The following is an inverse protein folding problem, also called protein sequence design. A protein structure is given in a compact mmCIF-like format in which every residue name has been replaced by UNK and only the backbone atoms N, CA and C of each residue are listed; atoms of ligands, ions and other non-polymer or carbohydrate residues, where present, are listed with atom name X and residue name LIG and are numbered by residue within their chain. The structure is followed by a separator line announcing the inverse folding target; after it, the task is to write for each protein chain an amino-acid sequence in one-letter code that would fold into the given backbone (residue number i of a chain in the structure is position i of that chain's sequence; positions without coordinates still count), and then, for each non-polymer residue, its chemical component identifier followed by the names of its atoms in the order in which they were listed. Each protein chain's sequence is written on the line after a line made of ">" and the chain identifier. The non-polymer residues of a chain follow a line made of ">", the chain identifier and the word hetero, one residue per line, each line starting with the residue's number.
data_IF_203277066856
#
_entry.id   IF_203277066856
#
_cell.length_a   1.000
_cell.length_b   1.000
_cell.length_c   1.000
_cell.angle_alpha   90.00
_cell.angle_beta   90.00
_cell.angle_gamma   90.00
#
_symmetry.space_group_name_H-M   'P 1'
#
loop_
_entity.id
_entity.type
_entity.pdbx_description
1 polymer ?
#
# COMPACT_ATOMS: atom_id res chain seq x y z
N UNK A 1 -9.11 27.56 -27.68
CA UNK A 1 -8.02 28.46 -26.68
C UNK A 1 -8.87 29.54 -25.90
N UNK A 2 -8.10 30.20 -25.03
CA UNK A 2 -8.23 31.81 -24.32
C UNK A 2 -7.86 32.90 -25.24
N UNK A 3 -6.78 32.67 -26.02
CA UNK A 3 -6.37 33.76 -26.81
C UNK A 3 -6.65 33.42 -28.39
N UNK A 4 -7.46 34.56 -28.96
CA UNK A 4 -7.31 34.76 -30.64
C UNK A 4 -6.21 35.37 -30.78
N UNK A 5 -6.27 34.63 -32.44
CA UNK A 5 -4.33 34.66 -32.70
C UNK A 5 -4.66 34.01 -34.39
N UNK A 6 -3.56 33.75 -34.62
CA UNK A 6 -2.89 32.80 -35.81
C UNK A 6 -2.48 31.45 -35.37
N UNK A 7 -2.90 29.93 -35.74
CA UNK A 7 -1.96 29.27 -35.32
C UNK A 7 -1.21 28.93 -36.33
N UNK A 8 0.56 28.34 -35.22
CA UNK A 8 1.63 27.51 -36.25
C UNK A 8 1.45 26.22 -35.32
N UNK A 9 1.85 25.28 -36.56
CA UNK A 9 2.14 23.93 -36.21
C UNK A 9 3.95 23.70 -35.59
N UNK A 10 3.98 23.29 -34.74
CA UNK A 10 5.68 23.10 -34.60
C UNK A 10 5.48 21.48 -34.03
N UNK A 11 6.45 20.67 -35.53
CA UNK A 11 6.45 19.63 -35.24
C UNK A 11 5.41 18.57 -35.21
N UNK A 12 4.20 19.17 -36.22
CA UNK A 12 3.18 18.21 -36.91
C UNK A 12 3.66 17.53 -38.27
N UNK A 13 4.29 16.64 -38.83
CA UNK A 13 4.94 16.21 -39.71
C UNK A 13 4.42 15.43 -40.29
N UNK A 14 3.74 14.73 -41.20
CA UNK A 14 2.57 13.63 -41.94
C UNK A 14 3.80 13.07 -42.02
N UNK A 15 3.05 11.63 -41.56
CA UNK A 15 3.69 10.02 -41.52
C UNK A 15 4.88 10.29 -40.43
N UNK A 16 5.21 11.05 -39.56
CA UNK A 16 5.88 11.17 -38.38
C UNK A 16 5.54 10.92 -37.26
N UNK A 17 4.72 12.32 -36.79
CA UNK A 17 3.76 12.76 -36.02
C UNK A 17 2.36 12.97 -36.02
N UNK A 18 2.19 12.93 -37.19
CA UNK A 18 0.39 12.45 -37.34
C UNK A 18 0.26 11.46 -38.66
N UNK A 19 -1.34 11.40 -38.51
CA UNK A 19 -1.76 10.60 -39.68
C UNK A 19 -3.01 10.93 -40.17
N UNK A 20 -3.39 10.63 -41.55
CA UNK A 20 -4.72 11.12 -41.50
C UNK A 20 -5.35 9.85 -42.03
N UNK A 21 -6.64 10.15 -40.71
CA UNK A 21 -7.58 8.90 -40.54
C UNK A 21 -8.83 9.64 -41.35
N UNK A 22 -9.39 8.57 -42.36
CA UNK A 22 -10.66 9.28 -42.67
C UNK A 22 -11.77 8.29 -42.25
N UNK A 23 -12.76 9.59 -42.08
CA UNK A 23 -14.36 9.13 -41.16
C UNK A 23 -14.86 8.36 -42.38
N UNK A 24 -15.53 6.86 -41.69
CA UNK A 24 -16.04 6.28 -42.62
C UNK A 24 -17.52 6.60 -42.57
N UNK A 25 -17.97 7.38 -41.69
CA UNK A 25 -19.58 8.22 -41.65
C UNK A 25 -19.31 9.31 -42.56
N UNK A 26 -18.50 10.20 -42.57
CA UNK A 26 -18.78 11.43 -42.81
C UNK A 26 -17.88 11.24 -44.52
N UNK A 27 -17.14 11.21 -44.41
CA UNK A 27 -15.82 10.80 -45.65
C UNK A 27 -14.83 12.69 -45.18
N UNK A 28 -14.24 13.00 -44.26
CA UNK A 28 -13.61 13.70 -43.80
C UNK A 28 -12.43 13.53 -43.55
N UNK A 29 -11.36 13.88 -43.69
CA UNK A 29 -10.02 13.34 -43.38
C UNK A 29 -9.48 14.35 -42.34
N UNK A 30 -9.15 13.45 -41.25
CA UNK A 30 -8.82 13.57 -39.73
C UNK A 30 -7.20 14.03 -39.47
N UNK A 31 -6.79 14.69 -39.01
CA UNK A 31 -5.22 14.69 -38.97
C UNK A 31 -5.28 14.37 -37.60
N UNK A 32 -4.76 12.99 -36.99
CA UNK A 32 -4.81 12.22 -36.25
C UNK A 32 -2.85 12.05 -35.50
N UNK A 33 -2.64 12.87 -34.15
CA UNK A 33 -1.52 12.52 -33.77
C UNK A 33 -1.22 11.11 -33.45
N UNK A 34 0.15 10.62 -34.27
CA UNK A 34 0.57 9.45 -33.92
C UNK A 34 1.67 9.39 -32.75
N UNK A 35 1.81 8.44 -32.55
CA UNK A 35 3.15 8.29 -31.18
C UNK A 35 4.73 8.09 -32.50
N UNK A 36 5.30 8.98 -31.75
CA UNK A 36 6.70 9.58 -32.83
C UNK A 36 7.71 8.58 -32.12
N UNK A 37 8.62 7.49 -33.14
CA UNK A 37 9.87 7.28 -32.87
C UNK A 37 10.89 7.95 -32.34
N UNK A 38 10.82 10.01 -32.54
CA UNK A 38 12.04 10.34 -32.61
C UNK A 38 11.53 11.37 -31.94
N UNK A 39 12.34 11.03 -30.06
CA UNK A 39 12.16 11.66 -28.93
C UNK A 39 12.01 13.19 -28.88
N UNK A 40 12.32 13.78 -29.87
CA UNK A 40 12.95 14.85 -30.10
C UNK A 40 11.80 15.91 -30.68
N UNK A 41 11.19 15.27 -31.43
CA UNK A 41 9.84 15.99 -32.02
C UNK A 41 8.65 16.13 -31.11
N UNK A 42 8.12 16.99 -30.38
CA UNK A 42 7.44 16.77 -29.45
C UNK A 42 6.21 17.90 -30.55
N UNK A 43 5.51 17.43 -30.93
CA UNK A 43 4.19 18.15 -31.43
C UNK A 43 3.48 19.13 -30.51
N UNK A 44 3.62 20.27 -31.34
CA UNK A 44 2.85 21.46 -30.06
C UNK A 44 2.57 22.30 -31.14
N UNK A 45 1.60 23.16 -30.94
CA UNK A 45 0.51 24.17 -31.40
C UNK A 45 0.78 25.29 -30.87
N UNK A 46 1.32 26.58 -31.54
CA UNK A 46 1.79 27.57 -30.96
C UNK A 46 0.42 28.74 -31.29
N UNK A 47 0.30 30.14 -30.79
CA UNK A 47 -0.68 30.60 -31.00
C UNK A 47 0.04 31.97 -31.22
N UNK A 48 0.04 32.47 -32.31
CA UNK A 48 0.31 33.67 -32.47
C UNK A 48 0.06 34.91 -32.70
N UNK A 49 0.12 36.02 -32.16
CA UNK A 49 -0.52 37.71 -31.91
C UNK A 49 -0.78 38.38 -33.34
N UNK A 50 -1.33 38.76 -33.63
CA UNK A 50 -1.27 40.18 -34.67
C UNK A 50 0.28 40.44 -35.03
N UNK A 51 0.94 40.51 -34.38
CA UNK A 51 2.15 41.06 -34.06
C UNK A 51 3.55 39.94 -34.49
N UNK A 52 2.91 39.10 -34.15
CA UNK A 52 3.69 37.84 -35.01
C UNK A 52 4.76 37.12 -33.28
N UNK A 53 4.04 37.81 -31.99
CA UNK A 53 4.93 36.77 -31.08
C UNK A 53 4.13 35.86 -30.33
N UNK A 54 4.87 35.18 -29.51
CA UNK A 54 3.83 33.86 -29.08
C UNK A 54 3.27 33.83 -28.14
N UNK A 55 2.04 34.03 -28.44
CA UNK A 55 1.05 34.54 -26.87
C UNK A 55 1.36 33.12 -25.89
N UNK A 56 0.42 31.98 -26.84
CA UNK A 56 0.92 30.67 -25.68
C UNK A 56 1.22 29.61 -26.86
N UNK A 57 1.62 28.11 -26.10
CA UNK A 57 2.19 27.43 -27.11
C UNK A 57 1.22 26.00 -25.89
N UNK A 58 0.70 25.35 -27.01
CA UNK A 58 -0.10 23.62 -26.26
C UNK A 58 0.67 22.51 -26.89
N UNK A 59 0.94 21.59 -26.17
CA UNK A 59 1.26 20.70 -26.64
C UNK A 59 0.01 19.83 -26.84
N UNK A 60 0.13 18.76 -28.00
CA UNK A 60 -0.68 17.80 -28.42
C UNK A 60 -0.61 16.93 -28.56
N UNK A 61 -1.15 15.61 -27.64
CA UNK A 61 -1.07 14.38 -26.86
C UNK A 61 -0.90 13.50 -28.12
N UNK A 62 -0.60 12.18 -28.08
CA UNK A 62 -0.95 11.31 -28.69
C UNK A 62 -2.50 10.65 -28.90
N UNK A 63 -2.96 10.46 -29.87
CA UNK A 63 -4.45 10.06 -30.18
C UNK A 63 -5.27 11.41 -30.43
N UNK A 64 -4.75 12.76 -30.35
CA UNK A 64 -5.53 13.99 -29.79
C UNK A 64 -6.09 14.02 -31.69
N UNK A 65 -7.12 14.48 -32.05
CA UNK A 65 -7.73 14.65 -33.86
C UNK A 65 -7.72 16.11 -33.81
N UNK A 66 -6.73 17.04 -34.93
CA UNK A 66 -6.40 18.26 -34.84
C UNK A 66 -7.77 18.61 -35.99
N UNK A 67 -8.22 19.82 -35.26
CA UNK A 67 -9.56 20.14 -36.37
C UNK A 67 -8.86 21.30 -37.31
N UNK A 68 -7.94 22.49 -36.55
CA UNK A 68 -7.54 23.78 -37.32
C UNK A 68 -6.30 23.14 -38.01
N UNK A 69 -6.29 23.79 -38.95
CA UNK A 69 -5.35 23.69 -40.19
C UNK A 69 -3.78 24.89 -39.37
N UNK A 70 -2.68 24.48 -40.26
CA UNK A 70 -1.71 25.54 -39.73
C UNK A 70 -1.91 26.87 -40.46
N UNK A 71 -1.64 27.71 -39.55
CA UNK A 71 -1.72 29.34 -40.11
C UNK A 71 -3.57 29.50 -40.03
N UNK A 72 -3.99 29.46 -39.30
CA UNK A 72 -5.55 29.46 -39.48
C UNK A 72 -5.70 30.40 -37.94
N UNK A 73 -6.74 31.66 -38.33
CA UNK A 73 -7.29 32.53 -37.77
C UNK A 73 -8.36 32.03 -36.90
N UNK A 74 -7.82 32.26 -35.36
CA UNK A 74 -8.85 31.47 -33.97
C UNK A 74 -9.30 32.37 -33.53
N UNK A 75 -10.81 32.50 -33.21
CA UNK A 75 -10.88 33.30 -31.94
C UNK A 75 -11.12 32.99 -30.97
N UNK A 76 -11.05 33.63 -29.75
CA UNK A 76 -11.10 32.63 -27.98
C UNK A 76 -12.46 32.05 -28.15
N UNK A 77 -12.11 30.71 -27.53
CA UNK A 77 -13.83 30.12 -27.61
C UNK A 77 -13.68 28.52 -28.59
N UNK A 78 -12.34 29.21 -29.67
CA UNK A 78 -12.27 28.12 -30.76
C UNK A 78 -11.67 26.81 -30.29
N UNK A 79 -12.51 25.73 -30.96
CA UNK A 79 -11.69 24.46 -30.47
C UNK A 79 -10.44 24.26 -31.26
N UNK A 80 -9.35 23.33 -31.06
CA UNK A 80 -8.25 23.61 -31.80
C UNK A 80 -7.81 21.77 -31.65
N UNK A 81 -8.36 20.70 -31.14
CA UNK A 81 -8.02 19.59 -31.00
C UNK A 81 -9.20 19.00 -30.38
N UNK A 82 -9.63 18.12 -30.72
CA UNK A 82 -10.99 17.21 -30.16
C UNK A 82 -9.83 15.48 -30.03
N UNK A 83 -9.89 15.47 -28.48
CA UNK A 83 -9.71 14.05 -27.68
C UNK A 83 -10.45 13.28 -27.02
N UNK A 84 -10.32 12.41 -28.32
CA UNK A 84 -11.92 11.61 -28.04
C UNK A 84 -11.38 10.31 -26.50
N UNK A 85 -12.24 11.21 -25.67
CA UNK A 85 -12.27 10.08 -24.37
C UNK A 85 -13.08 8.88 -24.87
N UNK A 86 -12.51 7.81 -24.38
CA UNK A 86 -12.94 6.69 -24.33
C UNK A 86 -14.30 6.14 -23.60
N UNK A 87 -15.62 6.99 -23.92
CA UNK A 87 -16.87 6.72 -23.02
C UNK A 87 -16.96 5.82 -22.81
N UNK A 88 -16.20 4.54 -23.10
CA UNK A 88 -16.95 3.36 -22.73
C UNK A 88 -15.79 2.50 -22.18
N UNK A 89 -14.36 3.22 -21.71
CA UNK A 89 -13.36 2.74 -21.04
C UNK A 89 -13.49 2.70 -19.45
N UNK A 90 -14.82 2.91 -18.91
CA UNK A 90 -14.46 3.40 -17.48
C UNK A 90 -13.70 1.88 -17.02
N UNK A 91 -12.63 2.78 -16.42
CA UNK A 91 -11.01 1.53 -16.20
C UNK A 91 -10.45 0.62 -16.96
N UNK A 92 -9.78 0.37 -16.65
CA UNK A 92 -8.70 -0.85 -17.55
C UNK A 92 -9.37 -2.30 -17.58
N UNK A 93 -10.78 -2.30 -17.60
CA UNK A 93 -11.81 -3.23 -16.66
C UNK A 93 -12.11 -4.70 -18.22
N UNK A 94 -11.43 -3.97 -19.59
CA UNK A 94 -11.61 -4.88 -20.65
C UNK A 94 -10.39 -6.17 -20.57
N UNK A 95 -10.08 -6.59 -19.74
CA UNK A 95 -8.83 -7.55 -19.56
C UNK A 95 -9.23 -8.60 -18.90
N UNK A 96 -10.50 -8.48 -18.23
CA UNK A 96 -11.23 -10.24 -18.03
C UNK A 96 -10.47 -10.70 -16.82
N UNK A 97 -9.89 -12.15 -17.00
CA UNK A 97 -9.30 -12.58 -15.85
C UNK A 97 -7.97 -11.97 -15.71
N UNK A 98 -7.28 -11.97 -16.75
CA UNK A 98 -5.69 -11.04 -16.89
C UNK A 98 -5.63 -10.14 -15.85
N UNK A 99 -7.03 -9.03 -15.72
CA UNK A 99 -6.75 -8.13 -15.27
C UNK A 99 -6.95 -8.82 -13.40
N UNK A 100 -7.56 -9.55 -13.42
CA UNK A 100 -7.69 -9.60 -11.80
C UNK A 100 -6.55 -10.49 -11.50
N UNK A 101 -5.52 -10.99 -12.35
CA UNK A 101 -4.32 -11.75 -11.88
C UNK A 101 -3.18 -10.42 -12.03
N UNK A 102 -3.44 -9.20 -12.40
CA UNK A 102 -2.75 -8.39 -12.37
C UNK A 102 -2.50 -7.83 -10.97
N UNK A 103 -4.08 -7.60 -10.49
CA UNK A 103 -4.72 -6.84 -9.24
C UNK A 103 -3.98 -7.96 -8.56
N UNK A 104 -4.39 -9.19 -8.23
CA UNK A 104 -4.20 -10.10 -7.04
C UNK A 104 -2.01 -10.20 -6.80
N UNK A 105 -1.55 -10.31 -8.39
CA UNK A 105 -0.29 -9.73 -8.23
C UNK A 105 0.65 -8.34 -7.68
N UNK A 106 -0.23 -7.81 -7.56
CA UNK A 106 0.27 -6.08 -6.96
C UNK A 106 0.66 -5.59 -8.23
N UNK A 107 0.65 -5.86 -9.54
CA UNK A 107 1.11 -5.17 -10.82
C UNK A 107 0.84 -3.82 -10.76
N UNK A 108 1.70 -2.96 -11.43
CA UNK A 108 1.31 -1.88 -11.96
C UNK A 108 0.28 -2.28 -13.39
N UNK A 109 -0.58 -1.06 -13.64
CA UNK A 109 -1.28 -1.41 -14.77
C UNK A 109 -0.56 -0.96 -15.90
N UNK A 110 -1.44 -1.69 -17.65
CA UNK A 110 -0.90 -1.37 -18.73
C UNK A 110 -0.91 0.76 -18.82
N UNK A 111 -1.33 1.08 -18.48
CA UNK A 111 -1.25 2.80 -18.38
C UNK A 111 -1.43 3.26 -17.22
N UNK A 112 0.31 3.30 -16.55
CA UNK A 112 -0.36 4.12 -15.04
C UNK A 112 -0.41 5.83 -15.22
N UNK A 113 -1.18 6.29 -14.50
CA UNK A 113 -1.03 7.69 -14.15
C UNK A 113 0.29 8.26 -13.32
N UNK A 114 0.53 9.29 -13.39
CA UNK A 114 1.30 9.84 -12.18
C UNK A 114 0.45 10.84 -12.04
N UNK A 115 0.88 10.56 -10.38
CA UNK A 115 -0.38 11.27 -9.23
C UNK A 115 0.37 12.03 -8.38
N UNK A 116 0.29 13.23 -7.66
CA UNK A 116 0.64 14.00 -6.74
C UNK A 116 0.92 13.94 -5.19
N UNK A 117 2.03 13.64 -5.07
CA UNK A 117 2.50 12.86 -3.56
C UNK A 117 2.11 14.35 -2.39
N UNK A 118 2.13 15.48 -2.83
CA UNK A 118 1.97 16.41 -1.67
C UNK A 118 1.12 17.28 -2.34
N UNK A 119 -0.07 17.98 -1.30
CA UNK A 119 -0.57 19.38 -1.50
C UNK A 119 0.10 20.69 -2.12
N UNK A 120 -0.61 20.70 -2.73
CA UNK A 120 0.44 22.58 -3.40
C UNK A 120 0.06 22.70 -4.35
N UNK A 121 0.61 24.01 -4.97
CA UNK A 121 0.47 24.27 -6.31
C UNK A 121 1.41 24.21 -7.75
N UNK A 122 0.91 23.70 -8.76
CA UNK A 122 1.46 23.07 -10.05
C UNK A 122 2.10 24.39 -10.55
N UNK A 123 3.66 24.15 -11.17
CA UNK A 123 3.96 24.85 -11.58
C UNK A 123 5.00 23.91 -12.79
N UNK A 124 5.10 24.37 -14.21
CA UNK A 124 5.73 23.33 -15.35
C UNK A 124 7.04 24.09 -15.53
N UNK A 125 7.93 22.84 -15.58
CA UNK A 125 9.40 23.14 -15.92
C UNK A 125 9.98 23.70 -17.54
N UNK A 126 10.26 25.15 -17.75
CA UNK A 126 10.58 25.87 -18.78
C UNK A 126 11.24 25.07 -19.97
N UNK A 127 11.98 23.90 -19.70
CA UNK A 127 12.11 22.83 -20.63
C UNK A 127 11.71 21.37 -20.93
N UNK A 128 12.03 20.39 -21.82
CA UNK A 128 11.69 19.05 -21.26
C UNK A 128 12.67 18.50 -20.90
N UNK A 129 13.05 17.71 -19.95
CA UNK A 129 13.96 16.69 -19.68
C UNK A 129 13.98 15.54 -20.21
N UNK A 130 14.37 14.93 -20.59
CA UNK A 130 14.90 14.17 -21.75
C UNK A 130 13.74 13.43 -22.26
N UNK A 131 13.08 14.36 -22.61
CA UNK A 131 11.89 14.18 -23.56
C UNK A 131 10.75 14.37 -22.92
N UNK A 132 10.39 14.29 -21.50
CA UNK A 132 9.29 14.32 -20.60
C UNK A 132 9.18 15.90 -20.23
N UNK A 133 7.96 16.38 -19.71
CA UNK A 133 7.33 17.35 -19.38
C UNK A 133 7.79 17.36 -17.75
N UNK A 134 8.45 18.13 -16.80
CA UNK A 134 8.13 18.57 -15.81
C UNK A 134 7.60 19.26 -15.03
N UNK A 135 6.61 18.45 -14.14
CA UNK A 135 5.80 19.24 -13.16
C UNK A 135 6.54 19.46 -12.13
N UNK A 136 6.06 20.41 -11.39
CA UNK A 136 6.43 20.57 -10.22
C UNK A 136 5.46 21.36 -8.82
N UNK A 137 5.19 20.34 -8.20
CA UNK A 137 4.16 20.78 -7.18
C UNK A 137 5.13 21.58 -6.00
N UNK A 138 4.78 22.88 -5.08
CA UNK A 138 5.61 22.97 -4.41
C UNK A 138 4.15 23.51 -3.36
N UNK A 139 4.36 23.13 -2.16
CA UNK A 139 4.00 23.13 -0.89
C UNK A 139 3.53 24.08 -0.17
N UNK A 140 2.66 24.59 0.63
CA UNK A 140 2.53 26.06 1.73
C UNK A 140 3.99 26.21 2.59
N UNK A 141 4.64 25.08 2.98
CA UNK A 141 5.91 24.99 3.17
C UNK A 141 7.02 25.03 2.44
N UNK A 142 6.66 25.48 1.35
CA UNK A 142 7.73 25.84 0.31
C UNK A 142 8.46 24.12 -0.14
N UNK A 143 8.14 22.88 0.36
CA UNK A 143 8.52 22.01 -0.33
C UNK A 143 8.09 21.34 -1.74
N UNK A 144 9.13 21.14 -2.37
CA UNK A 144 8.81 20.78 -3.48
C UNK A 144 9.13 19.43 -4.33
N UNK A 145 7.72 18.90 -4.88
CA UNK A 145 8.07 17.80 -5.35
C UNK A 145 8.11 17.48 -7.09
N UNK A 146 8.81 17.34 -7.74
CA UNK A 146 9.08 17.05 -9.21
C UNK A 146 8.69 16.08 -10.17
N UNK A 147 7.85 15.92 -10.88
CA UNK A 147 7.00 14.50 -11.54
C UNK A 147 7.52 14.64 -12.80
N UNK A 148 7.65 13.47 -14.12
CA UNK A 148 8.01 13.70 -14.76
C UNK A 148 6.85 13.04 -15.46
N UNK A 149 6.37 13.86 -16.84
CA UNK A 149 5.35 13.10 -17.63
C UNK A 149 5.71 12.88 -19.08
N UNK A 150 5.47 11.91 -19.40
CA UNK A 150 5.70 11.81 -20.68
C UNK A 150 4.98 12.65 -21.59
N UNK A 151 5.71 13.51 -22.81
CA UNK A 151 4.37 14.28 -23.53
C UNK A 151 3.97 13.73 -24.14
N UNK A 152 3.86 12.36 -24.66
CA UNK A 152 2.61 11.55 -25.29
C UNK A 152 1.16 11.25 -24.25
N UNK A 153 1.54 11.46 -22.96
CA UNK A 153 0.33 11.34 -22.09
C UNK A 153 -0.29 12.74 -22.12
N UNK A 154 -1.64 12.72 -21.63
CA UNK A 154 -2.21 14.10 -21.59
C UNK A 154 -2.03 13.80 -20.22
N UNK A 155 -1.29 16.10 -19.95
CA UNK A 155 -1.54 16.12 -18.38
C UNK A 155 -2.82 16.80 -18.39
N UNK A 156 -3.59 16.69 -17.18
CA UNK A 156 -4.86 16.89 -16.36
C UNK A 156 -4.55 18.20 -15.70
N UNK A 157 -3.55 18.36 -14.74
CA UNK A 157 -3.08 19.71 -14.43
C UNK A 157 -2.73 20.90 -14.97
N UNK A 158 -3.37 22.83 -14.60
CA UNK A 158 -2.42 23.31 -15.26
C UNK A 158 -1.61 23.92 -14.80
N UNK A 159 -0.97 25.11 -14.98
CA UNK A 159 -0.20 25.69 -14.46
C UNK A 159 -0.51 26.99 -13.33
N UNK A 160 -0.06 26.84 -11.93
CA UNK A 160 -1.21 27.27 -11.17
C UNK A 160 -2.13 26.71 -9.95
N UNK A 161 -2.51 25.62 -10.66
CA UNK A 161 -3.60 24.71 -10.16
C UNK A 161 -3.12 24.63 -9.04
N UNK A 162 -4.30 24.53 -8.08
CA UNK A 162 -3.61 24.03 -6.40
C UNK A 162 -4.22 22.30 -6.44
N UNK A 163 -3.53 21.42 -6.49
CA UNK A 163 -4.02 19.76 -6.14
C UNK A 163 -3.60 19.04 -4.94
N UNK A 164 -4.41 18.50 -4.69
CA UNK A 164 -4.60 17.97 -3.38
C UNK A 164 -2.96 15.69 -3.34
N UNK A 165 -2.57 15.76 -2.77
CA UNK A 165 -2.06 14.63 -2.93
C UNK A 165 -2.79 13.26 -3.06
N UNK A 166 -2.49 12.91 -3.87
CA UNK A 166 -3.48 11.80 -4.76
C UNK A 166 -4.26 11.97 -6.14
N UNK A 167 -4.22 13.01 -6.23
CA UNK A 167 -4.47 13.88 -7.69
C UNK A 167 -3.99 13.24 -8.64
N UNK A 168 -4.82 13.04 -9.97
CA UNK A 168 -4.09 12.30 -10.82
C UNK A 168 -3.23 13.93 -11.46
N UNK A 169 -1.90 13.33 -11.98
CA UNK A 169 -1.24 14.73 -13.34
C UNK A 169 -1.39 14.25 -14.37
N UNK A 170 -1.54 13.17 -14.61
CA UNK A 170 -1.59 12.61 -16.07
C UNK A 170 -2.97 11.75 -16.32
N UNK A 171 -3.21 11.42 -17.28
CA UNK A 171 -4.32 9.81 -18.09
C UNK A 171 -3.58 8.88 -17.40
N UNK A 172 -4.42 7.66 -17.09
CA UNK A 172 -3.77 6.73 -16.87
C UNK A 172 -4.69 6.14 -15.56
N UNK A 173 -4.70 4.48 -14.89
CA UNK A 173 -4.85 4.18 -13.70
C UNK A 173 -3.61 4.34 -12.68
N UNK A 174 -4.28 4.32 -11.31
CA UNK A 174 -3.21 5.03 -10.52
C UNK A 174 -2.60 3.60 -9.86
N UNK A 175 -1.78 3.55 -9.50
CA UNK A 175 -0.55 2.04 -9.14
C UNK A 175 -1.23 1.96 -7.49
N UNK A 176 -1.23 0.66 -7.54
CA UNK A 176 -1.77 0.21 -6.30
C UNK A 176 -0.82 0.73 -5.09
N UNK A 177 0.67 0.59 -5.71
CA UNK A 177 1.94 1.20 -4.42
C UNK A 177 1.47 2.37 -3.80
N UNK A 178 1.09 4.05 -5.51
CA UNK A 178 0.67 4.91 -5.15
C UNK A 178 -0.51 5.31 -4.25
N UNK A 179 -1.47 4.76 -4.50
CA UNK A 179 -2.33 4.10 -3.80
C UNK A 179 -1.85 4.17 -2.13
N UNK A 180 -1.38 3.32 -1.90
CA UNK A 180 -0.98 2.91 -0.19
C UNK A 180 -0.01 3.86 0.13
N UNK A 181 1.14 4.94 -0.38
CA UNK A 181 1.98 5.68 0.16
C UNK A 181 1.44 6.79 0.32
N UNK A 182 0.03 7.11 -0.39
CA UNK A 182 -0.24 8.83 -0.46
C UNK A 182 -1.75 8.91 -0.03
N UNK A 183 -2.88 7.21 -0.23
CA UNK A 183 -4.20 7.28 0.78
C UNK A 183 -4.30 6.14 1.79
N UNK A 184 -3.15 5.58 1.75
CA UNK A 184 -3.07 4.89 2.98
C UNK A 184 -3.67 3.47 2.56
N UNK A 185 -3.97 2.16 3.51
CA UNK A 185 -3.76 0.98 3.51
C UNK A 185 -5.21 0.69 3.77
N UNK A 186 -6.20 1.34 4.37
CA UNK A 186 -7.47 1.18 3.64
C UNK A 186 -8.14 1.61 2.33
N UNK A 187 -7.83 2.68 1.57
CA UNK A 187 -8.04 3.19 0.21
C UNK A 187 -7.70 2.30 -0.81
N UNK A 188 -6.34 1.54 -0.58
CA UNK A 188 -5.86 0.46 -1.28
C UNK A 188 -6.59 -0.60 -1.35
N UNK A 189 -6.77 -0.92 -0.47
CA UNK A 189 -8.01 -2.71 -0.11
C UNK A 189 -8.99 -2.23 -0.64
N UNK A 190 -9.78 -0.87 -0.41
CA UNK A 190 -10.88 -0.68 -0.92
C UNK A 190 -10.99 -0.86 -2.95
N UNK A 191 -9.55 0.03 -3.13
CA UNK A 191 -9.69 -0.40 -4.45
C UNK A 191 -9.00 -1.53 -5.13
N UNK A 192 -8.62 -2.53 -4.68
CA UNK A 192 -8.28 -3.95 -5.47
C UNK A 192 -9.77 -4.84 -5.53
N UNK A 193 -10.52 -4.23 -3.77
CA UNK A 193 -12.05 -5.19 -3.91
C UNK A 193 -12.36 -4.80 -4.65
N UNK A 194 -12.57 -3.30 -5.48
CA UNK A 194 -13.69 -2.70 -5.96
C UNK A 194 -13.43 -3.20 -7.52
N UNK A 195 -12.22 -3.11 -7.80
CA UNK A 195 -11.50 -3.20 -9.13
C UNK A 195 -12.07 -4.66 -9.19
N UNK A 196 -11.58 -5.50 -8.77
CA UNK A 196 -11.52 -7.31 -8.91
C UNK A 196 -13.34 -7.38 -8.91
N UNK A 197 -14.17 -6.85 -8.43
CA UNK A 197 -15.64 -7.16 -8.19
C UNK A 197 -16.18 -6.67 -9.30
N UNK A 198 -15.69 -5.49 -10.03
CA UNK A 198 -16.01 -4.69 -11.31
C UNK A 198 -16.10 -6.08 -12.43
N UNK A 199 -14.74 -6.30 -12.63
CA UNK A 199 -14.70 -7.48 -13.37
C UNK A 199 -15.52 -8.66 -13.04
N UNK A 200 -15.87 -9.37 -12.33
CA UNK A 200 -16.52 -10.12 -11.81
C UNK A 200 -18.17 -10.08 -12.24
N UNK A 201 -18.25 -8.71 -11.95
CA UNK A 201 -19.46 -7.99 -12.42
C UNK A 201 -20.08 -7.68 -13.60
N UNK A 202 -19.33 -7.42 -14.41
CA UNK A 202 -18.92 -7.49 -15.79
C UNK A 202 -19.06 -8.57 -16.74
N UNK A 203 -18.50 -9.83 -15.63
CA UNK A 203 -19.13 -10.99 -16.20
C UNK A 203 -20.35 -11.65 -15.73
N UNK A 204 -21.17 -10.85 -15.17
CA UNK A 204 -22.49 -11.98 -14.83
C UNK A 204 -22.18 -12.37 -13.31
N UNK A 205 -21.15 -12.28 -12.81
CA UNK A 205 -20.49 -13.21 -11.44
C UNK A 205 -21.22 -12.28 -10.43
N UNK A 206 -21.72 -12.95 -9.59
CA UNK A 206 -22.16 -12.33 -7.92
C UNK A 206 -21.04 -12.69 -7.20
N UNK A 207 -20.01 -12.45 -6.71
CA UNK A 207 -19.36 -12.58 -5.61
C UNK A 207 -19.22 -11.53 -4.26
N UNK A 208 -19.53 -11.85 -2.96
CA UNK A 208 -19.68 -11.21 -2.46
C UNK A 208 -18.48 -10.65 -1.71
N UNK A 209 -17.94 -8.76 -1.10
CA UNK A 209 -17.19 -8.62 -1.40
C UNK A 209 -15.92 -9.01 -0.29
N UNK A 210 -16.26 -9.55 0.80
CA UNK A 210 -15.74 -10.32 2.06
C UNK A 210 -14.81 -11.50 1.55
N UNK A 211 -15.37 -12.12 0.38
CA UNK A 211 -14.17 -13.50 -0.33
C UNK A 211 -12.60 -12.50 -0.61
N UNK A 212 -13.35 -11.01 -1.48
CA UNK A 212 -11.67 -10.72 -1.86
C UNK A 212 -11.06 -9.89 -0.82
N UNK A 213 -11.76 -9.27 -0.01
CA UNK A 213 -11.14 -8.24 1.38
C UNK A 213 -10.09 -10.12 2.37
N UNK A 214 -11.01 -11.08 2.64
CA UNK A 214 -9.74 -12.20 2.88
C UNK A 214 -8.55 -12.29 2.03
N UNK A 215 -8.04 -12.15 0.71
CA UNK A 215 -7.51 -12.55 0.07
C UNK A 215 -6.33 -11.36 -0.58
N UNK A 216 -7.14 -10.07 -0.18
CA UNK A 216 -6.35 -8.82 0.04
C UNK A 216 -5.49 -8.22 1.36
N UNK A 217 -6.54 -9.20 2.91
CA UNK A 217 -5.88 -8.94 3.77
C UNK A 217 -4.54 -9.85 3.94
N UNK A 218 -4.58 -11.04 2.87
CA UNK A 218 -3.15 -11.77 2.66
C UNK A 218 -2.36 -10.63 2.37
N UNK A 219 -2.36 -9.95 1.04
CA UNK A 219 -1.81 -9.00 0.52
C UNK A 219 -0.96 -8.18 1.45
N UNK A 220 -1.34 -7.74 2.55
CA UNK A 220 -0.74 -7.23 3.78
C UNK A 220 -0.63 -7.54 4.61
N UNK A 221 -0.10 -8.51 4.40
CA UNK A 221 0.17 -9.20 5.94
C UNK A 221 1.67 -8.95 6.98
N UNK A 222 2.06 -7.93 5.60
CA UNK A 222 3.87 -7.19 6.07
C UNK A 222 4.11 -6.41 5.73
N UNK A 223 4.68 -5.77 7.03
CA UNK A 223 5.09 -4.42 7.35
C UNK A 223 6.62 -4.72 7.05
N UNK A 224 7.08 -3.48 6.44
CA UNK A 224 8.59 -3.12 6.16
C UNK A 224 9.26 -2.28 7.37
N UNK A 225 10.15 -2.45 8.12
CA UNK A 225 10.30 -1.64 9.63
C UNK A 225 11.02 -0.41 8.61
N UNK A 226 10.57 0.74 9.34
CA UNK A 226 11.18 1.93 9.17
C UNK A 226 12.01 2.30 10.04
N UNK A 227 12.02 2.23 11.26
CA UNK A 227 12.84 2.61 12.22
C UNK A 227 12.45 1.55 13.51
N UNK A 228 13.68 0.46 13.84
CA UNK A 228 13.25 -0.79 15.13
C UNK A 228 13.16 -0.22 16.13
N UNK A 229 13.63 0.83 16.28
CA UNK A 229 13.56 1.64 17.66
C UNK A 229 14.12 0.62 18.97
N UNK A 230 13.86 0.31 20.09
CA UNK A 230 14.58 -0.30 21.17
C UNK A 230 13.84 -2.07 21.12
N UNK A 231 13.25 -2.66 20.00
CA UNK A 231 12.74 -4.00 19.79
C UNK A 231 13.52 -4.23 18.90
N UNK A 232 13.08 -5.95 18.83
CA UNK A 232 14.44 -7.00 17.94
C UNK A 232 14.42 -6.93 16.65
N UNK A 233 13.85 -5.89 16.03
CA UNK A 233 13.61 -5.89 14.36
C UNK A 233 14.96 -5.37 13.93
N UNK A 234 14.92 -5.53 12.62
CA UNK A 234 16.20 -4.57 12.22
C UNK A 234 15.69 -3.73 10.88
N UNK A 235 16.13 -2.32 11.02
CA UNK A 235 15.63 -1.51 9.62
C UNK A 235 15.83 -2.47 8.22
N UNK A 236 14.33 -2.07 7.63
CA UNK A 236 14.10 -2.69 5.91
C UNK A 236 14.11 -4.09 6.13
N UNK A 237 13.68 -4.77 7.70
CA UNK A 237 13.22 -6.08 7.60
C UNK A 237 11.85 -5.98 7.63
N UNK A 238 11.13 -7.32 6.30
CA UNK A 238 10.04 -7.21 6.32
C UNK A 238 9.65 -8.42 7.37
N UNK A 239 8.79 -7.71 8.53
CA UNK A 239 8.26 -8.24 9.51
C UNK A 239 7.03 -8.44 9.48
N UNK A 240 5.82 -9.80 9.88
CA UNK A 240 4.66 -10.19 10.00
C UNK A 240 4.12 -9.10 10.67
N UNK A 241 2.88 -8.23 9.97
CA UNK A 241 2.46 -7.48 10.56
C UNK A 241 1.61 -7.69 11.84
N UNK A 242 1.13 -9.15 12.48
CA UNK A 242 0.50 -9.38 13.74
C UNK A 242 2.19 -9.30 14.65
N UNK A 243 3.08 -10.14 14.85
CA UNK A 243 3.89 -10.00 15.10
C UNK A 243 5.07 -8.72 15.53
N UNK A 244 5.11 -7.88 14.48
CA UNK A 244 5.01 -6.33 14.90
C UNK A 244 4.09 -5.50 15.77
N UNK A 245 2.81 -5.86 15.67
CA UNK A 245 2.04 -5.15 16.73
C UNK A 245 2.24 -5.59 17.93
N UNK A 246 2.60 -7.20 17.91
CA UNK A 246 2.81 -7.73 19.64
C UNK A 246 4.25 -7.00 19.89
N UNK A 247 5.08 -7.47 19.27
CA UNK A 247 6.07 -6.79 19.96
C UNK A 247 6.52 -5.24 20.41
N UNK A 248 5.52 -4.58 19.74
CA UNK A 248 5.74 -3.21 19.65
C UNK A 248 4.72 -2.94 21.30
N UNK A 249 3.59 -3.85 21.38
CA UNK A 249 2.60 -3.78 22.55
C UNK A 249 3.16 -4.23 23.81
N UNK A 250 4.21 -4.94 23.54
CA UNK A 250 5.23 -5.98 25.08
C UNK A 250 6.23 -4.97 25.11
N UNK A 251 6.91 -3.63 24.02
CA UNK A 251 7.62 -2.61 24.18
C UNK A 251 7.24 -1.61 24.82
N UNK A 252 5.93 -0.74 24.48
CA UNK A 252 5.02 -0.14 25.11
C UNK A 252 5.19 0.19 26.66
N UNK A 253 5.15 1.05 26.91
CA UNK A 253 5.15 1.52 28.55
C UNK A 253 6.49 0.48 29.95
N UNK A 254 7.53 0.17 28.78
CA UNK A 254 8.36 -0.52 29.42
C UNK A 254 9.54 0.50 29.39
N UNK A 255 10.65 0.45 30.07
CA UNK A 255 11.76 1.43 30.33
C UNK A 255 13.27 0.92 29.66
N UNK A 256 14.02 1.42 29.24
CA UNK A 256 15.56 1.30 28.62
C UNK A 256 16.33 1.88 29.88
N UNK A 257 17.03 0.93 30.22
CA UNK A 257 18.26 1.61 31.51
C UNK A 257 19.91 1.82 30.87
N UNK A 258 19.79 3.19 31.05
CA UNK A 258 20.88 3.92 30.15
C UNK A 258 21.89 3.50 31.29
N UNK A 259 21.99 3.76 32.85
CA UNK A 259 22.92 3.52 33.36
C UNK A 259 22.52 2.91 34.98
N UNK A 260 23.16 1.38 34.94
CA UNK A 260 22.31 0.47 36.24
C UNK A 260 22.22 0.96 37.82
N UNK A 261 23.49 2.45 37.63
CA UNK A 261 23.62 2.39 39.46
C UNK A 261 24.07 1.52 40.40
N UNK A 262 23.90 1.13 41.03
CA UNK A 262 24.61 0.18 42.19
C UNK A 262 23.46 -1.31 42.41
N UNK A 263 23.08 -1.39 41.30
CA UNK A 263 21.83 -2.51 41.16
C UNK A 263 22.79 -3.42 40.28
N UNK A 264 22.62 -4.35 41.10
CA UNK A 264 23.50 -6.04 40.81
C UNK A 264 22.42 -6.85 40.10
N UNK A 265 20.98 -6.60 39.62
CA UNK A 265 20.14 -7.03 39.22
C UNK A 265 19.91 -6.68 37.96
N UNK A 266 19.94 -5.64 37.09
CA UNK A 266 20.40 -4.76 36.17
C UNK A 266 21.24 -4.19 35.58
N UNK A 267 21.55 -4.19 34.26
CA UNK A 267 22.65 -3.76 33.29
C UNK A 267 21.97 -2.51 32.05
N UNK A 268 23.19 -1.77 31.88
CA UNK A 268 22.89 -0.90 31.09
C UNK A 268 22.80 -1.10 29.81
N UNK A 269 21.24 -0.98 28.86
CA UNK A 269 20.51 -1.32 27.70
C UNK A 269 19.46 -2.31 28.40
N UNK A 270 19.05 -3.11 28.90
CA UNK A 270 17.75 -3.59 29.72
C UNK A 270 16.86 -3.19 29.43
N UNK A 271 15.65 -3.57 28.98
CA UNK A 271 14.20 -3.09 28.91
C UNK A 271 13.51 -3.90 29.97
N UNK A 272 13.36 -3.00 31.00
CA UNK A 272 12.23 -3.28 32.30
C UNK A 272 11.12 -2.68 32.49
N UNK A 273 9.72 -3.17 32.91
CA UNK A 273 8.58 -2.70 33.35
C UNK A 273 8.75 -1.24 34.43
N UNK A 274 8.05 -0.41 33.95
CA UNK A 274 8.04 0.56 35.36
C UNK A 274 7.94 0.03 36.64
N UNK A 275 7.06 -0.82 36.66
CA UNK A 275 6.85 -1.39 38.40
C UNK A 275 7.71 -1.68 38.68
N UNK A 276 8.76 -2.89 38.04
CA UNK A 276 9.82 -3.83 38.73
C UNK A 276 11.11 -2.58 38.74
N UNK A 277 11.12 -1.39 37.54
CA UNK A 277 12.29 -0.64 37.89
C UNK A 277 12.04 0.22 39.48
N UNK A 278 10.80 0.82 39.35
CA UNK A 278 10.24 1.28 40.74
C UNK A 278 10.74 0.68 42.04
N UNK A 279 10.45 -0.81 41.94
CA UNK A 279 10.32 -1.87 43.14
C UNK A 279 12.13 -1.77 43.34
N UNK A 280 12.84 -1.58 42.49
CA UNK A 280 14.39 -2.13 42.65
C UNK A 280 15.04 -0.31 43.07
N UNK A 281 14.61 0.66 42.16
CA UNK A 281 14.74 1.92 42.64
C UNK A 281 14.67 2.70 44.31
N UNK A 282 13.21 1.47 44.71
CA UNK A 282 12.89 1.78 45.75
C UNK A 282 13.44 1.39 47.25
N UNK A 283 14.63 -0.17 46.66
CA UNK A 283 15.45 -1.12 47.39
C UNK A 283 16.91 -0.30 47.38
N UNK A 284 17.03 0.26 46.39
CA UNK A 284 18.55 0.98 45.81
C UNK A 284 18.79 2.39 47.22
N UNK A 285 17.48 3.32 46.85
CA UNK A 285 17.12 4.10 47.77
C UNK A 285 16.97 3.67 49.57
N UNK A 286 16.03 2.94 49.91
CA UNK A 286 16.31 2.25 51.60
C UNK A 286 17.99 1.98 51.79
N UNK A 287 19.33 1.45 50.94
CA UNK A 287 20.26 1.05 51.02
C UNK A 287 21.18 2.08 50.85
N UNK A 288 20.51 3.47 50.65
CA UNK A 288 21.99 4.14 50.27
C UNK A 288 22.43 4.54 49.07
N UNK A 289 22.22 3.51 47.86
CA UNK A 289 22.67 2.84 46.90
C UNK A 289 22.05 4.17 46.22
N UNK A 290 23.44 4.19 44.55
CA UNK A 290 22.74 4.67 44.03
C UNK A 290 21.57 4.63 42.79
N UNK A 291 20.35 4.92 42.38
CA UNK A 291 19.27 4.70 41.71
C UNK A 291 19.84 4.24 40.39
N UNK A 292 18.54 3.56 39.46
CA UNK A 292 19.17 3.50 38.14
C UNK A 292 18.45 4.39 37.35
N UNK A 293 19.23 5.25 36.71
CA UNK A 293 18.36 6.26 35.30
C UNK A 293 18.19 5.05 34.06
N UNK A 294 17.27 5.80 33.65
CA UNK A 294 16.30 5.13 32.94
C UNK A 294 15.52 6.08 31.71
N UNK A 295 15.68 5.92 30.65
CA UNK A 295 14.45 6.71 29.49
C UNK A 295 13.36 5.75 28.98
N UNK A 296 12.42 6.35 28.70
CA UNK A 296 11.25 5.42 27.57
C UNK A 296 12.08 4.50 26.35
N UNK A 297 11.21 3.16 26.57
CA UNK A 297 11.56 2.43 25.57
C UNK A 297 10.45 2.66 24.17
N UNK A 298 11.40 3.05 22.83
CA UNK A 298 10.57 3.72 21.98
C UNK A 298 10.36 2.65 20.95
N UNK A 299 8.87 2.47 21.03
CA UNK A 299 8.47 1.18 19.56
C UNK A 299 8.90 1.27 18.19
N UNK A 300 8.84 0.28 17.50
CA UNK A 300 9.46 0.42 16.00
C UNK A 300 8.18 1.23 15.23
N UNK A 301 8.39 1.79 14.32
CA UNK A 301 7.72 2.46 12.98
C UNK A 301 8.08 1.29 11.77
N UNK A 302 7.03 0.83 11.16
CA UNK A 302 7.33 0.55 9.82
C UNK A 302 6.18 1.06 8.99
N UNK A 303 6.34 0.70 7.58
CA UNK A 303 5.94 0.99 6.27
C UNK A 303 4.68 -0.04 6.09
N UNK A 304 3.44 0.32 5.75
CA UNK A 304 2.67 -0.90 5.29
C UNK A 304 2.95 -1.25 3.49
N UNK A 305 3.57 -2.94 3.51
CA UNK A 305 3.70 -2.96 1.96
C UNK A 305 2.61 -4.31 1.51
N UNK A 306 2.17 -4.00 0.49
CA UNK A 306 1.86 -4.83 -0.58
C UNK A 306 1.95 -6.09 -1.29
N UNK A 307 1.96 -7.00 -1.23
CA UNK A 307 2.55 -8.21 -1.85
C UNK A 307 1.44 -9.04 -2.97
N UNK A 308 2.41 -9.12 -4.06
CA UNK A 308 1.48 -9.87 -4.69
C UNK A 308 1.24 -11.42 -3.81
N UNK A 309 0.45 -12.04 -4.38
CA UNK A 309 -0.57 -13.45 -3.48
C UNK A 309 0.65 -14.60 -4.01
N UNK A 310 1.33 -14.79 -5.14
CA UNK A 310 2.78 -15.74 -5.05
C UNK A 310 4.02 -15.62 -3.94
N UNK A 311 4.05 -13.57 -3.83
CA UNK A 311 5.50 -13.57 -3.02
C UNK A 311 5.00 -13.70 -1.56
N UNK A 312 3.84 -13.22 -0.75
CA UNK A 312 2.82 -13.18 0.25
C UNK A 312 2.93 -15.29 0.53
N UNK A 313 2.11 -15.85 -0.66
CA UNK A 313 2.25 -17.07 0.09
C UNK A 313 3.52 -18.07 0.32
N UNK A 314 4.76 -17.45 -0.61
CA UNK A 314 6.37 -17.96 -0.33
C UNK A 314 6.72 -17.50 0.74
N UNK A 315 6.45 -16.20 1.62
CA UNK A 315 6.95 -15.59 2.81
C UNK A 315 6.07 -16.29 4.23
N UNK A 316 5.37 -17.31 3.90
CA UNK A 316 4.72 -17.61 5.19
C UNK A 316 5.01 -18.00 6.49
N UNK A 317 4.71 -18.07 8.00
CA UNK A 317 5.39 -18.45 8.49
C UNK A 317 5.71 -19.87 8.66
N UNK A 318 4.75 -20.77 8.23
CA UNK A 318 5.09 -22.16 8.09
C UNK A 318 6.16 -22.43 6.74
N UNK A 319 7.23 -22.88 6.81
CA UNK A 319 7.99 -23.66 6.18
C UNK A 319 7.52 -24.75 4.86
N UNK A 320 6.58 -25.80 5.86
CA UNK A 320 5.84 -26.57 5.33
C UNK A 320 4.95 -26.31 4.30
N UNK A 321 4.26 -25.61 4.86
CA UNK A 321 3.08 -24.83 3.79
C UNK A 321 4.13 -24.08 2.67
N UNK A 322 4.82 -23.21 2.93
CA UNK A 322 5.43 -22.53 1.81
C UNK A 322 6.20 -23.23 0.56
N UNK A 323 7.25 -24.71 1.67
CA UNK A 323 7.81 -25.43 0.33
C UNK A 323 6.84 -26.24 -0.68
N UNK A 324 5.63 -26.43 -0.47
CA UNK A 324 4.39 -26.97 -1.08
C UNK A 324 3.83 -26.21 -2.08
N UNK A 325 4.75 -24.43 -2.10
CA UNK A 325 4.24 -24.25 -2.95
C UNK A 325 4.47 -23.91 -4.51
N UNK A 326 5.55 -23.28 -3.97
CA UNK A 326 6.48 -23.01 -5.42
C UNK A 326 8.68 -22.75 -4.48
N UNK A 327 9.27 -22.70 -5.64
CA UNK A 327 10.78 -22.71 -5.08
C UNK A 327 11.03 -23.40 -3.69
N UNK A 328 10.62 -24.22 -3.79
CA UNK A 328 11.39 -25.72 -2.39
C UNK A 328 12.46 -25.59 -2.14
N UNK A 329 13.37 -25.69 -3.25
CA UNK A 329 14.56 -25.75 -2.56
C UNK A 329 15.41 -24.23 -2.03
N UNK A 330 14.96 -23.17 -2.42
CA UNK A 330 15.25 -21.97 -1.71
C UNK A 330 14.13 -21.67 -0.48
N UNK A 331 12.68 -22.18 -0.16
CA UNK A 331 12.33 -22.16 1.30
C UNK A 331 13.41 -23.03 2.16
N UNK A 332 13.66 -24.37 1.92
CA UNK A 332 14.16 -25.38 2.66
C UNK A 332 15.44 -25.06 2.81
N UNK A 333 16.39 -24.62 1.85
CA UNK A 333 18.02 -23.89 2.20
C UNK A 333 17.24 -22.65 3.01
N UNK A 334 16.22 -21.56 2.70
CA UNK A 334 16.06 -20.47 4.10
C UNK A 334 15.85 -21.22 5.60
N UNK A 335 14.69 -21.68 5.71
CA UNK A 335 14.49 -22.61 6.47
C UNK A 335 15.79 -23.63 7.37
N UNK A 336 16.09 -24.44 6.82
CA UNK A 336 17.66 -25.17 7.40
C UNK A 336 18.55 -23.64 7.78
N UNK A 337 19.29 -22.95 7.29
CA UNK A 337 19.97 -21.74 7.38
C UNK A 337 19.31 -21.12 8.31
N UNK A 338 18.23 -20.95 8.95
CA UNK A 338 17.35 -20.27 10.21
C UNK A 338 17.25 -20.93 11.49
N UNK A 339 17.72 -22.37 11.05
CA UNK A 339 16.59 -23.79 11.89
C UNK A 339 15.19 -23.59 12.88
N UNK A 340 14.69 -23.16 11.43
CA UNK A 340 13.64 -22.71 11.82
C UNK A 340 12.77 -24.06 12.17
N UNK A 341 11.60 -23.83 13.39
CA UNK A 341 10.48 -24.26 13.70
C UNK A 341 9.04 -24.03 12.95
N UNK A 342 8.44 -24.99 12.69
CA UNK A 342 6.87 -24.79 12.12
C UNK A 342 5.95 -24.96 13.32
N UNK A 343 5.20 -24.21 13.51
CA UNK A 343 4.25 -24.16 14.86
C UNK A 343 2.89 -24.88 14.11
N UNK A 344 2.42 -25.71 13.42
CA UNK A 344 1.34 -26.21 12.86
C UNK A 344 0.19 -25.83 12.89
N UNK A 345 0.21 -24.41 12.84
CA UNK A 345 -1.03 -23.66 13.10
C UNK A 345 -2.17 -23.20 11.84
N UNK A 346 -1.71 -23.54 10.97
CA UNK A 346 -2.43 -23.71 9.33
C UNK A 346 -2.71 -25.08 8.54
N UNK A 347 -3.79 -24.87 8.03
CA UNK A 347 -3.96 -25.73 7.37
C UNK A 347 -3.71 -26.89 6.74
N UNK A 348 -2.73 -26.25 5.89
CA UNK A 348 -1.73 -27.40 4.61
C UNK A 348 -0.46 -28.01 5.54
N UNK A 349 0.11 -27.30 6.39
CA UNK A 349 1.22 -28.21 7.40
C UNK A 349 0.37 -29.40 7.95
N UNK A 350 -0.64 -29.43 8.41
CA UNK A 350 -0.89 -30.26 9.27
C UNK A 350 -1.37 -31.44 8.37
N UNK A 351 -2.44 -31.26 7.18
CA UNK A 351 -2.33 -32.37 6.29
C UNK A 351 -1.30 -32.88 5.55
N UNK A 352 -0.07 -31.96 5.63
CA UNK A 352 0.84 -32.82 5.18
C UNK A 352 1.26 -33.92 6.45
N UNK A 353 1.45 -32.98 7.40
CA UNK A 353 1.91 -34.57 8.41
C UNK A 353 0.77 -35.35 9.09
N UNK A 354 -0.13 -35.09 8.22
CA UNK A 354 -0.85 -36.36 8.88
C UNK A 354 -2.07 -35.74 10.32
N UNK A 355 -2.15 -35.09 10.39
CA UNK A 355 -2.58 -34.26 11.58
C UNK A 355 -4.25 -33.64 11.94
N UNK A 356 -4.98 -33.42 12.75
CA UNK A 356 -6.09 -32.73 12.36
C UNK A 356 -6.14 -31.45 12.17
N UNK A 357 -7.07 -30.87 10.98
CA UNK A 357 -6.51 -29.58 10.55
C UNK A 357 -7.17 -28.77 11.16
N UNK A 358 -6.58 -27.38 11.68
CA UNK A 358 -7.42 -26.85 12.51
C UNK A 358 -8.40 -25.40 12.35
N UNK A 359 -9.33 -26.27 12.01
CA UNK A 359 -10.67 -25.92 11.74
C UNK A 359 -11.70 -26.41 11.22
N UNK A 360 -13.23 -26.46 11.68
CA UNK A 360 -14.12 -27.15 12.02
C UNK A 360 -13.96 -27.86 13.33
N UNK A 361 -13.91 -29.50 13.14
CA UNK A 361 -14.06 -30.39 14.08
C UNK A 361 -12.49 -29.96 15.00
N UNK A 362 -11.76 -29.75 14.10
CA UNK A 362 -9.87 -29.77 14.68
C UNK A 362 -9.87 -28.36 15.22
N UNK A 363 -10.73 -27.65 15.57
CA UNK A 363 -10.28 -26.59 16.39
C UNK A 363 -9.89 -26.90 17.94
N UNK A 364 -8.36 -26.12 18.07
CA UNK A 364 -8.03 -26.52 19.46
C UNK A 364 -9.16 -26.01 20.65
N UNK A 365 -9.64 -25.54 20.48
CA UNK A 365 -10.88 -25.06 21.39
C UNK A 365 -11.58 -26.07 22.03
N UNK A 366 -11.72 -27.04 20.78
CA UNK A 366 -13.01 -28.18 21.00
C UNK A 366 -12.08 -30.08 21.34
N UNK A 367 -10.44 -29.17 22.03
CA UNK A 367 -9.74 -30.48 22.05
C UNK A 367 -10.14 -30.38 23.49
N UNK A 368 -10.22 -29.74 24.39
CA UNK A 368 -9.88 -29.46 25.87
C UNK A 368 -11.79 -29.42 26.22
N UNK A 369 -12.94 -29.57 24.99
CA UNK A 369 -14.07 -29.63 25.42
C UNK A 369 -14.54 -30.71 26.03
N UNK A 370 -15.03 -30.97 27.53
CA UNK A 370 -15.33 -32.01 27.86
C UNK A 370 -16.65 -32.33 27.84
N UNK A 371 -18.05 -32.84 27.05
CA UNK A 371 -19.13 -32.31 26.97
C UNK A 371 -19.76 -33.91 28.11
N UNK A 372 -20.54 -33.31 29.19
CA UNK A 372 -21.39 -34.14 30.13
C UNK A 372 -22.71 -33.62 30.06
N UNK A 373 -23.89 -34.82 30.80
CA UNK A 373 -25.10 -34.84 31.34
C UNK A 373 -24.75 -33.43 31.87
N UNK A 374 -25.71 -32.81 32.25
CA UNK A 374 -26.32 -31.42 33.16
C UNK A 374 -26.51 -32.09 34.66
N UNK A 375 -26.71 -33.20 34.49
CA UNK A 375 -26.75 -34.06 36.03
C UNK A 375 -25.21 -34.60 36.07
N UNK A 376 -24.45 -34.65 35.89
CA UNK A 376 -23.34 -35.33 36.17
C UNK A 376 -22.16 -33.84 36.38
N UNK A 377 -22.72 -32.97 35.76
CA UNK A 377 -22.12 -31.69 36.16
C UNK A 377 -22.33 -31.23 37.49
N UNK A 378 -24.13 -31.09 38.11
CA UNK A 378 -24.46 -30.79 38.93
C UNK A 378 -23.70 -31.65 40.01
N UNK A 379 -24.20 -33.05 39.62
CA UNK A 379 -23.26 -33.37 40.89
C UNK A 379 -21.68 -33.54 41.19
N UNK A 380 -21.15 -32.73 40.16
CA UNK A 380 -19.65 -32.68 40.42
C UNK A 380 -19.39 -31.89 41.08
N UNK A 381 -20.06 -30.48 40.85
CA UNK A 381 -20.22 -29.25 41.95
C UNK A 381 -20.64 -30.11 42.99
N UNK A 382 -21.56 -30.43 43.19
CA UNK A 382 -22.24 -30.73 45.03
C UNK A 382 -21.40 -31.37 45.60
N UNK A 383 -20.55 -32.62 45.14
CA UNK A 383 -19.36 -32.87 45.85
C UNK A 383 -18.14 -32.25 45.73
N UNK A 384 -17.77 -31.12 44.85
CA UNK A 384 -16.98 -30.23 45.01
C UNK A 384 -16.99 -28.98 46.57
N UNK A 385 -18.31 -28.71 46.53
CA UNK A 385 -18.86 -27.87 47.36
C UNK A 385 -18.75 -28.83 48.88
N UNK A 386 -19.11 -29.85 48.78
CA UNK A 386 -18.82 -31.33 50.33
C UNK A 386 -17.22 -30.78 50.71
N UNK A 387 -16.53 -30.65 49.42
CA UNK A 387 -14.87 -31.13 50.19
C UNK A 387 -14.71 -29.71 50.02
N UNK A 388 -14.69 -29.02 50.21
CA UNK A 388 -14.36 -27.30 50.37
C UNK A 388 -15.03 -27.46 52.10
N UNK A 389 -16.36 -27.78 52.45
CA UNK A 389 -16.38 -27.45 53.80
C UNK A 389 -15.68 -28.32 54.64
N UNK A 390 -15.47 -29.22 54.27
CA UNK A 390 -14.23 -30.44 55.23
C UNK A 390 -12.82 -29.75 55.20
N UNK A 391 -12.60 -29.00 54.82
CA UNK A 391 -11.08 -28.21 54.48
C UNK A 391 -10.70 -27.18 55.79
N UNK A 392 -11.54 -26.43 56.44
CA UNK A 392 -11.23 -24.88 56.77
C UNK A 392 -10.99 -26.48 58.45
N UNK A 393 -9.59 -26.03 58.52
CA UNK A 393 -9.24 -25.78 60.25
C UNK A 393 -9.97 -25.45 61.31
N UNK A 394 -10.55 -25.95 61.89
CA UNK A 394 -11.25 -25.28 63.48
C UNK A 394 -9.89 -24.90 64.09
N UNK A 395 -10.05 -23.37 63.85
CA UNK A 395 -9.47 -22.53 64.40
C UNK A 395 -9.62 -21.87 65.68
N UNK A 396 -8.83 -22.18 66.90
CA UNK A 396 -9.29 -21.77 68.05
C UNK A 396 -10.12 -20.89 68.40
N UNK A 397 -11.62 -21.02 69.15
CA UNK A 397 -11.70 -20.00 70.17
C UNK A 397 -11.31 -19.94 71.29
N UNK A 398 -9.68 -19.65 71.92
CA UNK A 398 -9.90 -19.04 73.21
C UNK A 398 -10.88 -18.21 74.07
N UNK A 399 -11.53 -18.54 74.90
CA UNK A 399 -12.33 -17.76 75.56
C UNK A 399 -11.85 -17.82 76.90
N UNK A 400 -12.17 -16.46 77.46
CA UNK A 400 -11.44 -16.09 78.78
C UNK A 400 -9.94 -15.97 79.21
#
# INVERSE_FOLDING_TARGET
>A
SEYGGKTKFENIIEGVTFRVESDEQTGYHDKVIIETRQKKTNPSMKILSKSNEEVRSYDIPVGSHIIVGDGDKIKAGDILVKIPRAIGKSGDITGGLPRVTELFEARNPSDPAKVAEIDGVVSFGKKLKRGNREIIITSKTGEQKKYLIATSKQILAQENDFVKAGTSLSEGAMTPADILAIKGPMKVQEYIVNEIQEVYRLQGVKINDKHFEVIVRQMMRKVEVADPGDTKFLEGELANKINFMEENDEVFGKKVIVEPGDSVLYKAGMIVSARKLREENSLLKRKDKEVIESREAKPATARQVLQGITKASLQTSSFISAASFQETTKVLTMASINAKRDGLQGLKENVIVGHLIPAGTGLREYENLIVGSKEEYEALIAAKEEVEVDSTPEAEIVSE
#
